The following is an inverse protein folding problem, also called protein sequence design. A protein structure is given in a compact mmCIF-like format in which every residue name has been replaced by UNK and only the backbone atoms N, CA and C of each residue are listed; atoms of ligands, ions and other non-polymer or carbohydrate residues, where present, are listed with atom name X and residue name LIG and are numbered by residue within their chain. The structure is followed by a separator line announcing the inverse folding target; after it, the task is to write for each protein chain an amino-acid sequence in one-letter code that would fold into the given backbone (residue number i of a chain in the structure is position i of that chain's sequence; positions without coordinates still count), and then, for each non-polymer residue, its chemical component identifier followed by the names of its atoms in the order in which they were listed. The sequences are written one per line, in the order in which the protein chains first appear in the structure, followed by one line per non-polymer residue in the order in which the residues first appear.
data_IF_489736781156
#
_entry.id   IF_489736781156
#
_cell.length_a   1.000
_cell.length_b   1.000
_cell.length_c   1.000
_cell.angle_alpha   90.00
_cell.angle_beta   90.00
_cell.angle_gamma   90.00
#
_symmetry.space_group_name_H-M   'P 1'
#
loop_
_entity.id
_entity.type
_entity.pdbx_description
1 polymer ?
#
# COMPACT_ATOMS: atom_id res chain seq x y z
N UNK A 1 0.58 -0.38 15.25
CA UNK A 1 -0.84 -0.82 15.62
C UNK A 1 -1.97 0.20 15.18
N UNK A 2 -2.65 0.75 14.78
CA UNK A 2 -3.55 1.39 13.93
C UNK A 2 -4.55 1.48 15.40
N UNK A 3 -5.11 2.96 15.17
CA UNK A 3 -5.67 3.39 16.59
C UNK A 3 -7.56 2.64 16.50
N UNK A 4 -7.83 1.76 15.71
CA UNK A 4 -9.06 1.26 15.55
C UNK A 4 -9.17 -0.28 16.31
N UNK A 5 -7.62 -0.67 16.30
CA UNK A 5 -7.59 -2.01 17.32
C UNK A 5 -7.05 -1.75 18.42
N UNK A 6 -7.50 -2.18 19.36
CA UNK A 6 -6.81 -2.63 20.59
C UNK A 6 -6.04 -3.51 21.19
N UNK A 7 -5.06 -3.31 21.58
CA UNK A 7 -3.82 -3.96 22.06
C UNK A 7 -3.46 -3.95 23.42
N UNK A 8 -3.29 -5.46 23.66
CA UNK A 8 -2.89 -5.55 24.83
C UNK A 8 -1.21 -6.15 25.21
N UNK A 9 -0.89 -5.11 24.72
CA UNK A 9 0.60 -4.66 25.49
C UNK A 9 1.37 -3.82 25.10
N UNK A 10 1.54 -3.09 26.40
CA UNK A 10 2.52 -1.59 26.48
C UNK A 10 3.54 -1.56 25.54
N UNK A 11 4.22 -2.46 24.33
CA UNK A 11 5.39 -2.22 23.88
C UNK A 11 4.57 -1.73 21.98
N UNK A 12 3.27 -2.36 21.97
CA UNK A 12 2.91 -1.65 20.81
C UNK A 12 2.96 -0.18 20.65
N UNK A 13 2.74 0.48 19.41
CA UNK A 13 3.13 2.00 18.97
C UNK A 13 1.85 1.85 18.38
N UNK A 14 0.97 2.53 19.22
CA UNK A 14 -0.77 3.04 18.37
C UNK A 14 -0.79 4.16 17.60
N UNK A 15 -0.82 4.15 16.35
CA UNK A 15 -0.84 5.47 15.34
C UNK A 15 -2.27 5.69 14.90
N UNK A 16 -1.97 7.02 14.80
CA UNK A 16 -3.79 7.45 14.74
C UNK A 16 -4.13 7.51 13.04
N UNK A 17 -5.16 6.47 13.15
CA UNK A 17 -5.12 6.17 11.45
C UNK A 17 -5.67 7.20 10.45
N UNK A 18 -6.09 8.63 11.36
CA UNK A 18 -6.22 9.83 10.47
C UNK A 18 -5.18 10.60 10.24
N UNK A 19 -3.82 10.49 10.85
CA UNK A 19 -2.86 10.75 10.51
C UNK A 19 -1.62 10.25 9.12
N UNK A 20 -2.01 8.96 8.58
CA UNK A 20 -1.77 8.00 7.64
C UNK A 20 -2.50 8.05 6.65
N UNK A 21 -3.75 8.41 6.40
CA UNK A 21 -4.72 8.50 5.01
C UNK A 21 -4.88 9.66 4.45
N UNK A 22 -4.76 9.80 3.33
CA UNK A 22 -5.04 10.43 2.04
C UNK A 22 -6.16 10.52 1.94
N UNK A 23 -7.22 11.73 2.22
CA UNK A 23 -8.72 11.62 1.29
C UNK A 23 -9.22 12.36 0.40
N UNK A 24 -8.32 12.55 -0.54
CA UNK A 24 -7.73 12.75 -2.10
C UNK A 24 -8.29 11.74 -2.29
N UNK A 25 -8.02 10.16 -2.73
CA UNK A 25 -8.20 9.32 -3.01
C UNK A 25 -9.82 8.24 -2.35
N UNK A 26 -10.21 7.39 -3.49
CA UNK A 26 -11.39 6.32 -2.95
C UNK A 26 -11.01 5.93 -2.16
N UNK A 27 -9.84 4.64 -2.56
CA UNK A 27 -9.23 3.73 -1.61
C UNK A 27 -8.57 4.26 -0.65
N UNK A 28 -8.55 4.91 0.15
CA UNK A 28 -6.90 5.59 1.15
C UNK A 28 -7.09 4.65 2.18
N UNK A 29 -7.87 3.76 2.15
CA UNK A 29 -7.96 2.57 3.10
C UNK A 29 -7.03 1.12 3.15
N UNK A 30 -6.00 1.35 1.98
CA UNK A 30 -4.95 -0.14 1.73
C UNK A 30 -4.03 0.08 3.07
N UNK A 31 -3.81 -0.55 3.66
CA UNK A 31 -2.88 -0.98 4.73
C UNK A 31 -1.06 -0.74 4.00
N UNK A 32 -0.91 -1.66 3.02
CA UNK A 32 0.00 -1.23 2.44
C UNK A 32 0.20 0.25 1.93
N UNK A 33 -0.45 1.04 1.54
CA UNK A 33 -0.35 2.34 1.76
C UNK A 33 -0.06 3.37 2.94
N UNK A 34 -1.12 2.93 3.73
CA UNK A 34 -0.79 3.26 4.86
C UNK A 34 0.24 3.58 5.65
N UNK A 35 0.97 2.33 5.25
CA UNK A 35 2.17 1.92 6.23
C UNK A 35 3.18 2.42 5.29
N UNK A 36 3.19 2.70 4.35
CA UNK A 36 4.39 3.39 3.18
C UNK A 36 4.35 4.97 3.84
N UNK A 37 3.00 5.34 4.14
CA UNK A 37 2.60 7.25 4.83
C UNK A 37 3.29 7.16 5.94
N UNK A 38 3.47 6.35 6.54
CA UNK A 38 4.02 6.14 7.94
C UNK A 38 5.58 6.20 7.76
N UNK A 39 6.01 5.42 6.77
CA UNK A 39 7.53 5.04 6.77
C UNK A 39 7.74 6.25 6.23
N UNK A 40 7.37 7.22 5.35
CA UNK A 40 7.49 8.59 4.69
C UNK A 40 8.23 9.65 6.05
N UNK A 41 8.07 9.31 7.15
CA UNK A 41 8.02 10.22 8.62
C UNK A 41 9.37 9.21 8.95
N UNK A 42 9.87 8.50 8.90
CA UNK A 42 10.56 7.45 9.64
C UNK A 42 12.09 7.86 8.84
N UNK A 43 11.97 8.19 7.39
CA UNK A 43 12.89 8.60 6.43
C UNK A 43 14.13 6.92 6.44
N UNK A 44 13.22 5.89 6.14
CA UNK A 44 14.34 4.76 5.74
C UNK A 44 15.25 5.07 4.39
N UNK A 45 16.38 4.18 4.88
CA UNK A 45 16.82 4.27 3.25
C UNK A 45 16.55 2.96 2.49
N UNK A 46 16.00 1.95 3.09
CA UNK A 46 15.36 0.89 2.17
C UNK A 46 14.56 0.09 2.06
N UNK A 47 13.19 0.17 1.65
CA UNK A 47 11.89 -0.74 1.72
C UNK A 47 12.43 -1.91 0.65
N UNK A 48 12.05 -2.87 1.97
CA UNK A 48 11.69 -4.15 0.68
C UNK A 48 10.61 -4.53 1.06
N UNK A 49 9.76 -4.52 -0.11
CA UNK A 49 8.35 -5.03 -0.21
C UNK A 49 8.07 -6.82 -1.02
N UNK A 50 6.97 -7.07 0.09
CA UNK A 50 6.41 -8.42 -0.40
C UNK A 50 4.94 -8.81 -0.14
N UNK A 51 4.21 -9.30 -0.92
CA UNK A 51 2.71 -9.34 -1.21
C UNK A 51 2.02 -8.07 -2.02
N UNK A 52 2.87 -7.35 -2.10
CA UNK A 52 2.03 -5.92 -2.70
C UNK A 52 1.53 -5.88 -4.15
N UNK A 53 0.65 -6.82 -4.57
CA UNK A 53 0.48 -7.92 -6.00
C UNK A 53 -0.30 -6.82 -7.26
N UNK A 54 -1.16 -6.34 -6.30
CA UNK A 54 -1.95 -5.78 -6.89
C UNK A 54 -3.47 -6.65 -6.92
N UNK A 55 -4.30 -6.64 -7.45
CA UNK A 55 -5.76 -7.01 -7.58
C UNK A 55 -5.62 -7.84 -9.01
N UNK A 56 -5.93 -9.17 -9.11
CA UNK A 56 -6.32 -9.57 -9.97
C UNK A 56 -7.87 -9.25 -11.23
N UNK A 57 -8.23 -8.03 -12.00
CA UNK A 57 -9.03 -7.84 -12.74
C UNK A 57 -9.67 -8.20 -13.62
N UNK A 58 -10.02 -9.78 -13.54
CA UNK A 58 -10.26 -10.73 -14.50
C UNK A 58 -10.81 -11.91 -13.81
N UNK A 59 -10.93 -11.71 -12.41
CA UNK A 59 -11.47 -12.88 -11.46
C UNK A 59 -11.84 -12.11 -10.04
N UNK A 60 -13.18 -12.35 -9.31
CA UNK A 60 -13.29 -11.87 -7.97
C UNK A 60 -12.76 -12.35 -6.95
N UNK A 61 -11.64 -13.70 -7.22
CA UNK A 61 -11.22 -14.64 -6.47
C UNK A 61 -9.37 -13.54 -6.28
N UNK A 62 -9.35 -12.69 -5.43
CA UNK A 62 -8.17 -11.57 -4.51
C UNK A 62 -8.13 -12.07 -3.50
N UNK A 63 -8.58 -12.47 -2.47
CA UNK A 63 -8.69 -12.74 -1.06
C UNK A 63 -8.24 -14.20 -1.05
N UNK A 64 -7.15 -14.45 -0.27
CA UNK A 64 -6.69 -15.84 0.30
C UNK A 64 -8.16 -16.22 1.48
N UNK A 65 -9.00 -15.49 1.84
CA UNK A 65 -10.29 -16.09 2.22
C UNK A 65 -11.88 -15.62 1.67
N UNK A 66 -12.05 -16.17 1.77
CA UNK A 66 -13.88 -16.12 0.81
C UNK A 66 -14.49 -15.88 1.63
N UNK A 67 -14.27 -15.40 2.79
CA UNK A 67 -15.09 -14.88 3.63
C UNK A 67 -15.08 -12.75 3.14
N UNK A 68 -14.32 -12.63 2.35
CA UNK A 68 -14.19 -11.05 2.53
C UNK A 68 -14.19 -11.20 0.39
N UNK A 69 -14.45 -11.86 -0.44
CA UNK A 69 -14.73 -11.66 -1.65
C UNK A 69 -15.49 -11.12 -2.11
N UNK A 70 -17.05 -10.89 -1.35
CA UNK A 70 -18.33 -10.29 -1.70
C UNK A 70 -18.46 -8.64 -1.61
N UNK A 71 -17.22 -8.26 -1.27
CA UNK A 71 -17.28 -6.82 -0.89
C UNK A 71 -17.00 -5.87 -2.12
N UNK A 72 -16.34 -6.47 -3.19
CA UNK A 72 -16.05 -5.75 -4.39
C UNK A 72 -16.33 -6.45 -5.78
N UNK A 73 -16.93 -5.73 -6.95
CA UNK A 73 -17.01 -6.22 -8.38
C UNK A 73 -16.08 -6.41 -8.95
N UNK A 74 -15.54 -7.12 -10.48
CA UNK A 74 -14.68 -7.05 -10.85
C UNK A 74 -14.06 -5.39 -11.66
N UNK A 75 -15.08 -4.45 -11.70
CA UNK A 75 -14.78 -3.39 -12.24
C UNK A 75 -14.08 -2.27 -11.30
N UNK A 76 -14.37 -2.94 -9.81
CA UNK A 76 -13.62 -1.85 -8.72
C UNK A 76 -12.33 -2.58 -8.75
N UNK A 77 -11.91 -3.83 -8.73
CA UNK A 77 -10.23 -3.61 -9.04
C UNK A 77 -9.73 -3.32 -9.75
N UNK A 78 -10.02 -3.02 -11.12
CA UNK A 78 -9.17 -2.24 -12.08
C UNK A 78 -9.26 -0.53 -11.63
N UNK A 79 -10.59 0.08 -10.95
CA UNK A 79 -10.42 1.10 -10.38
C UNK A 79 -9.57 1.31 -9.19
N UNK A 80 -9.38 0.32 -8.62
CA UNK A 80 -8.48 -0.11 -7.12
C UNK A 80 -7.17 0.13 -7.23
N UNK A 81 -6.91 -0.62 -8.41
CA UNK A 81 -5.40 -1.05 -9.14
C UNK A 81 -4.60 0.47 -9.40
N UNK A 82 -5.57 1.12 -10.25
CA UNK A 82 -5.22 2.81 -10.84
C UNK A 82 -4.55 3.68 -9.99
N UNK A 83 -5.55 3.50 -8.73
CA UNK A 83 -6.13 4.60 -7.64
C UNK A 83 -4.43 4.19 -6.61
N UNK A 84 -4.41 2.57 -6.28
CA UNK A 84 -2.78 2.14 -5.57
C UNK A 84 -1.85 2.65 -6.33
N UNK A 85 -2.16 2.62 -8.22
CA UNK A 85 -0.51 2.96 -8.88
C UNK A 85 -0.25 4.16 -8.13
N UNK A 86 -1.17 4.79 -8.43
CA UNK A 86 -0.88 6.25 -8.35
C UNK A 86 -0.39 6.96 -7.11
N UNK A 87 -1.21 6.85 -5.95
CA UNK A 87 -0.90 6.61 -4.40
C UNK A 87 0.65 6.15 -4.05
N UNK A 88 1.05 4.99 -4.92
CA UNK A 88 1.85 4.59 -4.80
C UNK A 88 3.36 5.54 -5.24
N UNK A 89 3.17 5.55 -6.24
CA UNK A 89 3.71 6.56 -7.40
C UNK A 89 4.26 7.50 -6.66
N UNK A 90 3.17 8.54 -6.16
CA UNK A 90 3.14 9.78 -5.12
C UNK A 90 4.36 9.36 -4.03
N UNK A 91 4.38 8.21 -3.43
CA UNK A 91 4.87 7.88 -2.18
C UNK A 91 6.76 7.66 -2.80
N UNK A 92 6.80 6.92 -4.13
CA UNK A 92 8.10 6.46 -4.61
C UNK A 92 8.41 8.41 -4.62
N UNK A 93 7.86 8.87 -5.42
CA UNK A 93 8.41 9.73 -5.64
C UNK A 93 8.68 10.91 -4.86
N UNK A 94 8.35 11.19 -3.56
CA UNK A 94 8.30 11.93 -2.68
C UNK A 94 9.87 10.94 -1.08
N UNK A 95 10.32 10.05 -1.72
CA UNK A 95 10.79 9.52 -1.08
C UNK A 95 12.26 9.06 -1.65
N UNK A 96 12.78 9.12 -2.83
CA UNK A 96 13.37 8.90 -4.13
C UNK A 96 14.09 10.30 -4.23
N UNK A 97 15.44 10.57 -3.98
CA UNK A 97 16.18 9.37 -4.46
C UNK A 97 16.62 8.73 -2.66
N UNK A 98 15.73 9.75 -1.87
CA UNK A 98 17.07 9.19 -0.64
C UNK A 98 16.29 7.61 -0.20
N UNK A 99 15.31 6.75 -0.70
CA UNK A 99 15.19 5.79 -0.05
C UNK A 99 15.11 4.94 -1.13
N UNK A 100 15.86 3.58 -1.32
CA UNK A 100 15.49 2.74 -2.82
C UNK A 100 14.67 1.75 -1.79
N UNK A 101 14.12 1.41 -2.76
CA UNK A 101 12.51 0.46 -2.93
C UNK A 101 12.69 -0.77 -4.02
N UNK A 102 12.51 -1.90 -3.37
CA UNK A 102 12.56 -3.73 -3.70
C UNK A 102 11.03 -4.29 -3.34
N UNK A 103 11.19 -4.72 -4.58
CA UNK A 103 9.90 -5.53 -4.17
C UNK A 103 9.94 -7.25 -4.88
N UNK A 104 10.35 -8.10 -3.66
CA UNK A 104 10.72 -9.51 -4.18
C UNK A 104 9.74 -9.99 -4.49
N UNK A 105 8.25 -10.44 -4.59
CA UNK A 105 7.26 -10.95 -5.35
C UNK A 105 6.92 -10.14 -6.67
N UNK A 106 6.25 -10.93 -7.32
CA UNK A 106 5.54 -10.60 -8.52
C UNK A 106 4.64 -9.38 -8.32
N UNK A 107 4.43 -8.01 -8.90
CA UNK A 107 3.43 -7.26 -8.24
C UNK A 107 2.98 -6.69 -10.08
N UNK A 108 1.71 -6.03 -9.78
CA UNK A 108 1.33 -4.68 -11.03
C UNK A 108 2.31 -3.56 -10.56
N UNK A 109 2.49 -2.95 -9.22
CA UNK A 109 3.44 -2.12 -9.54
C UNK A 109 5.09 -2.05 -8.87
N UNK A 110 5.40 -3.05 -9.84
CA UNK A 110 6.49 -2.98 -9.66
C UNK A 110 7.30 -2.11 -10.75
N UNK A 111 6.43 -1.49 -11.61
CA UNK A 111 6.87 -0.56 -12.81
C UNK A 111 7.25 0.38 -12.46
N UNK A 112 6.68 0.83 -11.29
CA UNK A 112 6.89 2.28 -10.53
C UNK A 112 7.84 2.15 -10.14
N UNK A 113 8.84 1.22 -9.20
CA UNK A 113 9.93 1.72 -8.69
C UNK A 113 10.55 1.69 -10.06
N UNK A 114 10.79 0.54 -11.17
CA UNK A 114 11.99 0.43 -12.53
C UNK A 114 12.13 2.07 -12.57
N UNK A 115 10.71 2.55 -13.16
CA UNK A 115 10.53 4.10 -13.75
C UNK A 115 11.06 5.02 -12.97
N UNK A 116 10.95 4.93 -11.72
CA UNK A 116 11.98 5.94 -10.31
C UNK A 116 13.50 5.47 -10.05
N UNK A 117 13.74 4.10 -10.50
CA UNK A 117 15.23 3.88 -10.03
C UNK A 117 16.27 4.31 -10.53
N UNK A 118 15.67 4.84 -11.90
CA UNK A 118 16.88 5.14 -12.97
C UNK A 118 17.00 6.66 -12.75
N UNK A 119 16.24 7.23 -11.70
CA UNK A 119 16.77 8.62 -11.41
C UNK A 119 17.83 9.02 -10.83
#
# INVERSE_FOLDING_TARGET
ISSNIKSDTKEDIVVNYHCIIDRGYKYFENSTIMLLSLLKRVNPKKITMAGFDGFDECSEMNYSDTSFQNERHIAEFKELNEELTKMFEEIVETMTPGCSFNMITPSKFKRVIEDHSNL
#
